data_IF_559364273097
#
_entry.id   IF_559364273097
#
_cell.length_a   1.000
_cell.length_b   1.000
_cell.length_c   1.000
_cell.angle_alpha   90.00
_cell.angle_beta   90.00
_cell.angle_gamma   90.00
#
_symmetry.space_group_name_H-M   'P 1'
#
loop_
_entity.id
_entity.type
_entity.pdbx_description
1 polymer ?
#
# COMPACT_ATOMS: atom_id res chain seq x y z
N UNK A 1 9.44 -14.17 17.85
CA UNK A 1 9.92 -12.37 17.81
C UNK A 1 9.82 -11.84 17.43
N UNK A 2 8.39 -11.00 18.00
CA UNK A 2 7.25 -9.60 17.10
C UNK A 2 7.93 -8.28 17.97
N UNK A 3 8.46 -7.57 16.84
CA UNK A 3 8.37 -6.53 17.19
C UNK A 3 9.16 -5.93 16.23
N UNK A 4 9.19 -4.75 15.57
CA UNK A 4 8.42 -3.39 15.86
C UNK A 4 7.95 -3.03 14.34
N UNK A 5 6.82 -2.06 14.15
CA UNK A 5 6.62 -1.40 13.42
C UNK A 5 5.90 -0.35 14.07
N UNK A 6 6.66 0.37 15.03
CA UNK A 6 5.40 1.76 15.43
C UNK A 6 7.02 2.35 15.85
N UNK A 7 7.07 3.40 14.76
CA UNK A 7 7.66 4.46 14.66
C UNK A 7 7.56 5.52 13.54
N UNK A 8 6.42 5.91 13.69
CA UNK A 8 6.23 7.26 13.05
C UNK A 8 5.99 7.86 14.47
N UNK A 9 6.97 8.61 14.39
CA UNK A 9 6.77 9.62 15.60
C UNK A 9 6.53 10.83 14.91
N UNK A 10 4.74 11.11 15.86
CA UNK A 10 4.41 12.99 16.01
C UNK A 10 5.01 13.31 16.26
N UNK A 11 5.59 14.51 16.38
CA UNK A 11 6.50 15.57 17.32
C UNK A 11 4.73 16.41 17.82
N UNK A 12 5.07 16.13 19.23
CA UNK A 12 4.41 16.86 19.86
C UNK A 12 5.12 18.04 20.00
N UNK A 13 4.03 19.06 20.20
CA UNK A 13 4.85 20.64 20.98
C UNK A 13 5.25 21.37 19.60
N UNK A 14 4.48 22.32 18.79
CA UNK A 14 4.81 23.63 18.77
C UNK A 14 3.66 24.41 18.60
N UNK A 15 3.08 25.18 19.78
CA UNK A 15 2.88 26.76 20.25
C UNK A 15 1.53 26.88 19.78
N UNK A 16 0.52 26.85 20.10
CA UNK A 16 -0.72 27.87 20.78
C UNK A 16 -0.37 29.62 20.46
N UNK A 17 -0.25 29.61 18.85
CA UNK A 17 -0.65 31.39 18.89
C UNK A 17 -2.16 31.69 19.25
N UNK A 18 -2.23 32.65 19.35
CA UNK A 18 -3.69 33.26 20.51
C UNK A 18 -4.05 34.50 19.48
N UNK A 19 -5.25 33.82 18.47
CA UNK A 19 -5.63 35.50 17.90
C UNK A 19 -6.91 35.91 18.41
N UNK A 20 -6.10 36.65 19.36
CA UNK A 20 -7.26 37.66 20.11
C UNK A 20 -7.97 39.00 19.27
N UNK A 21 -9.06 39.66 18.68
CA UNK A 21 -9.77 40.97 18.68
C UNK A 21 -9.80 40.96 17.23
N UNK A 22 -11.41 40.85 16.92
CA UNK A 22 -12.11 42.39 17.05
C UNK A 22 -13.70 41.83 17.15
N UNK A 23 -14.73 42.38 18.43
CA UNK A 23 -15.57 43.05 18.82
C UNK A 23 -16.29 43.33 17.52
N UNK A 24 -17.54 42.60 17.73
CA UNK A 24 -18.81 43.00 16.62
C UNK A 24 -20.54 41.90 16.38
N UNK A 25 -20.87 42.08 17.80
CA UNK A 25 -22.32 42.04 18.06
C UNK A 25 -23.04 40.88 17.24
N UNK A 26 -24.15 39.81 17.69
CA UNK A 26 -24.95 39.11 16.93
C UNK A 26 -26.04 39.29 16.06
N UNK A 27 -25.95 38.87 15.11
CA UNK A 27 -27.22 38.61 13.92
C UNK A 27 -27.54 37.06 13.74
N UNK A 28 -29.08 36.89 14.48
CA UNK A 28 -29.54 35.36 14.84
C UNK A 28 -29.67 35.45 13.08
N UNK A 29 -29.30 34.09 12.70
CA UNK A 29 -30.54 33.66 11.66
C UNK A 29 -29.55 31.72 11.37
N UNK A 30 -30.50 30.93 11.90
CA UNK A 30 -30.07 29.70 11.56
C UNK A 30 -29.88 29.08 10.54
N UNK A 31 -28.50 28.31 10.47
CA UNK A 31 -29.13 26.98 9.71
C UNK A 31 -27.22 26.31 10.36
N UNK A 32 -28.01 24.94 11.35
CA UNK A 32 -26.66 24.12 11.30
C UNK A 32 -26.59 22.90 10.20
N UNK A 33 -25.45 23.71 10.00
CA UNK A 33 -24.58 22.48 9.17
C UNK A 33 -23.60 22.07 9.81
N UNK A 34 -23.94 20.82 9.96
CA UNK A 34 -23.06 20.19 10.50
C UNK A 34 -21.66 19.70 10.14
N UNK A 35 -20.74 20.35 11.08
CA UNK A 35 -19.49 19.72 10.02
C UNK A 35 -19.67 18.09 10.55
N UNK A 36 -19.53 17.88 9.29
CA UNK A 36 -19.76 16.86 8.48
C UNK A 36 -18.31 16.39 7.95
N UNK A 37 -17.52 15.83 9.35
CA UNK A 37 -16.35 14.63 9.55
C UNK A 37 -16.87 13.81 8.17
N UNK A 38 -15.94 13.82 7.17
CA UNK A 38 -15.99 12.88 5.57
C UNK A 38 -15.36 11.51 6.81
N UNK A 39 -16.86 10.81 7.76
CA UNK A 39 -16.49 8.98 7.49
C UNK A 39 -15.85 8.96 7.14
N UNK A 40 -14.92 7.65 7.08
CA UNK A 40 -14.70 6.50 6.41
C UNK A 40 -16.16 6.28 5.31
N UNK A 41 -16.27 6.53 4.30
CA UNK A 41 -17.34 6.43 3.16
C UNK A 41 -17.85 4.94 3.61
N UNK A 42 -19.29 5.20 3.49
CA UNK A 42 -20.64 3.85 3.49
C UNK A 42 -20.13 2.88 2.41
N UNK A 43 -19.14 1.44 3.02
CA UNK A 43 -18.92 0.53 2.14
C UNK A 43 -19.69 0.17 0.88
N UNK A 44 -20.92 0.81 0.57
CA UNK A 44 -21.66 0.68 -0.38
C UNK A 44 -21.67 1.55 -1.33
N UNK A 45 -21.51 3.03 -0.94
CA UNK A 45 -20.68 3.95 -2.22
C UNK A 45 -19.05 3.31 -2.71
N UNK A 46 -19.15 2.16 -2.51
CA UNK A 46 -17.61 1.47 -3.08
C UNK A 46 -18.05 0.91 -4.46
N UNK A 47 -19.33 0.52 -4.67
CA UNK A 47 -19.78 -0.39 -5.50
C UNK A 47 -19.09 -1.54 -5.72
N UNK A 48 -19.05 -1.98 -4.91
CA UNK A 48 -18.55 -3.36 -4.90
C UNK A 48 -19.36 -4.20 -3.91
N UNK A 49 -19.51 -5.89 -4.21
CA UNK A 49 -20.29 -6.56 -3.27
C UNK A 49 -19.41 -6.93 -2.32
N UNK A 50 -19.71 -7.88 -0.99
CA UNK A 50 -18.80 -8.25 0.04
C UNK A 50 -18.30 -8.99 -0.72
N UNK A 51 -18.52 -9.84 -1.47
CA UNK A 51 -17.94 -11.02 -2.64
C UNK A 51 -16.79 -10.38 -3.02
N UNK A 52 -16.89 -9.44 -4.13
CA UNK A 52 -15.88 -9.02 -4.57
C UNK A 52 -14.51 -7.92 -3.14
N UNK A 53 -15.13 -7.42 -2.51
CA UNK A 53 -14.15 -7.06 -1.48
C UNK A 53 -13.34 -8.23 -0.77
N UNK A 54 -14.17 -9.16 -0.51
CA UNK A 54 -13.16 -10.38 -0.06
C UNK A 54 -11.93 -11.15 -1.32
N UNK A 55 -12.65 -11.19 -2.49
CA UNK A 55 -11.67 -11.51 -3.31
C UNK A 55 -10.73 -10.69 -3.80
N UNK A 56 -10.98 -9.25 -3.56
CA UNK A 56 -9.51 -8.43 -3.88
C UNK A 56 -8.59 -8.18 -2.07
N UNK A 57 -9.56 -8.91 -1.12
CA UNK A 57 -8.62 -8.90 -0.12
C UNK A 57 -7.50 -9.95 -0.41
N UNK A 58 -7.98 -11.52 -1.15
CA UNK A 58 -7.28 -12.27 -1.47
C UNK A 58 -6.83 -12.47 -2.10
N UNK A 59 -6.68 -11.29 -3.35
CA UNK A 59 -5.44 -10.60 -3.98
C UNK A 59 -4.46 -9.58 -3.24
N UNK A 60 -4.81 -9.19 -2.13
CA UNK A 60 -3.31 -8.50 -1.54
C UNK A 60 -2.85 -9.28 -0.50
N UNK A 61 -3.56 -10.20 -0.10
CA UNK A 61 -2.89 -11.58 0.81
C UNK A 61 -2.22 -12.50 -0.22
N UNK A 62 -2.45 -12.72 -0.92
CA UNK A 62 -1.68 -13.12 -2.29
C UNK A 62 -0.19 -12.77 -2.59
N UNK A 63 -0.71 -11.23 -3.21
CA UNK A 63 0.82 -10.48 -3.62
C UNK A 63 1.74 -10.41 -1.95
N UNK A 64 1.33 -9.98 -1.09
CA UNK A 64 1.82 -10.11 0.13
C UNK A 64 2.79 -11.22 0.76
N UNK A 65 2.27 -12.61 0.43
CA UNK A 65 2.86 -13.39 0.91
C UNK A 65 4.04 -13.68 -0.73
N UNK A 66 3.82 -13.54 -1.42
CA UNK A 66 4.64 -13.53 -2.61
C UNK A 66 5.91 -12.67 -2.10
N UNK A 67 5.52 -11.77 -2.11
CA UNK A 67 6.81 -10.78 -1.51
C UNK A 67 7.53 -10.61 -0.19
N UNK A 68 6.90 -11.55 0.93
CA UNK A 68 7.48 -11.95 2.03
C UNK A 68 8.53 -13.42 1.29
N UNK A 69 7.95 -14.13 0.49
CA UNK A 69 9.09 -15.49 0.07
C UNK A 69 10.00 -14.63 -0.61
N UNK A 70 9.54 -13.63 -1.50
CA UNK A 70 10.99 -12.90 -2.29
C UNK A 70 11.99 -11.74 -1.35
N UNK A 71 11.09 -11.59 0.06
CA UNK A 71 11.94 -10.75 0.64
C UNK A 71 12.96 -11.44 1.85
N UNK A 72 12.40 -13.08 1.93
CA UNK A 72 12.85 -13.81 2.64
C UNK A 72 14.59 -14.31 2.07
N UNK A 73 14.50 -14.27 0.48
CA UNK A 73 15.62 -14.08 -0.28
C UNK A 73 17.05 -13.35 0.03
N UNK A 74 16.52 -12.09 0.89
CA UNK A 74 17.28 -11.33 0.75
C UNK A 74 18.15 -11.02 2.09
N UNK A 75 19.29 -10.95 2.29
CA UNK A 75 20.53 -10.99 1.24
C UNK A 75 20.94 -12.03 0.45
N UNK A 76 21.34 -12.38 -0.54
CA UNK A 76 21.30 -13.59 -1.24
C UNK A 76 22.40 -14.54 -1.49
N UNK A 77 22.98 -15.10 0.04
CA UNK A 77 24.10 -15.02 0.45
C UNK A 77 24.47 -16.23 0.16
N UNK A 78 23.39 -17.53 -0.73
CA UNK A 78 24.23 -18.46 -1.38
C UNK A 78 23.03 -18.64 -2.44
N UNK A 79 24.01 -19.65 -3.30
CA UNK A 79 24.01 -19.23 -4.77
C UNK A 79 22.39 -20.11 -4.79
N UNK A 80 21.81 -21.28 -3.84
CA UNK A 80 19.95 -21.55 -3.85
C UNK A 80 19.72 -20.48 -3.51
N UNK A 81 19.48 -19.69 -2.71
CA UNK A 81 18.90 -18.22 -2.37
C UNK A 81 18.79 -17.42 -3.55
N UNK A 82 20.20 -17.25 -4.43
CA UNK A 82 19.83 -16.72 -5.94
C UNK A 82 18.90 -17.38 -6.91
N UNK A 83 19.30 -18.18 -7.04
CA UNK A 83 18.03 -19.34 -8.10
C UNK A 83 16.53 -19.05 -7.04
N UNK A 84 17.10 -19.30 -5.89
CA UNK A 84 14.76 -19.21 -5.81
C UNK A 84 14.85 -17.51 -6.03
N UNK A 85 15.30 -16.47 -5.43
CA UNK A 85 15.26 -15.21 -5.77
C UNK A 85 14.74 -15.02 -7.38
N UNK A 86 15.68 -15.40 -8.22
CA UNK A 86 15.25 -15.46 -9.55
C UNK A 86 14.01 -16.25 -10.04
N UNK A 87 13.89 -16.98 -9.77
CA UNK A 87 12.18 -18.31 -9.61
C UNK A 87 11.37 -16.94 -8.80
N UNK A 88 11.41 -16.49 -7.97
CA UNK A 88 10.53 -15.86 -7.22
C UNK A 88 9.87 -14.45 -8.17
N UNK A 89 11.26 -13.83 -8.45
CA UNK A 89 11.07 -12.92 -9.69
C UNK A 89 9.89 -13.06 -10.46
N UNK A 90 10.33 -14.48 -11.51
CA UNK A 90 9.88 -14.75 -12.91
C UNK A 90 7.48 -14.86 -12.10
N UNK A 91 8.19 -15.29 -11.08
CA UNK A 91 6.67 -15.87 -9.98
C UNK A 91 5.51 -14.42 -10.04
N UNK A 92 6.72 -13.40 -9.51
CA UNK A 92 5.63 -12.06 -9.75
C UNK A 92 5.65 -11.33 -11.02
N UNK A 93 6.51 -11.31 -11.85
CA UNK A 93 5.82 -11.01 -13.11
C UNK A 93 4.68 -11.74 -13.60
N UNK A 94 5.20 -13.34 -13.93
CA UNK A 94 3.42 -14.38 -13.93
C UNK A 94 2.34 -13.65 -13.49
N UNK A 95 2.16 -13.71 -11.83
CA UNK A 95 1.35 -13.11 -10.82
C UNK A 95 0.73 -11.60 -11.45
N UNK A 96 1.93 -10.86 -12.13
CA UNK A 96 0.98 -9.50 -12.59
C UNK A 96 0.23 -9.39 -13.66
N UNK A 97 1.21 -10.29 -14.91
CA UNK A 97 0.44 -10.15 -16.07
C UNK A 97 -0.59 -10.68 -16.09
N UNK A 98 -1.18 -12.02 -15.12
CA UNK A 98 -2.38 -12.73 -15.43
C UNK A 98 -3.29 -12.26 -14.54
N UNK A 99 -2.96 -13.21 -12.97
CA UNK A 99 -3.74 -12.77 -11.80
C UNK A 99 -4.78 -11.31 -11.56
N UNK A 100 -3.18 -10.38 -11.43
CA UNK A 100 -3.20 -9.10 -11.24
C UNK A 100 -3.90 -8.39 -12.34
N UNK A 101 -3.58 -7.94 -13.27
CA UNK A 101 -4.48 -8.00 -14.47
C UNK A 101 -5.83 -8.68 -14.72
N UNK A 102 -6.27 -9.40 -14.18
CA UNK A 102 -7.46 -9.96 -14.14
C UNK A 102 -8.35 -9.22 -13.52
N UNK A 103 -7.97 -9.15 -12.10
CA UNK A 103 -8.40 -8.47 -10.99
C UNK A 103 -8.48 -7.12 -11.23
N UNK A 104 -7.70 -6.34 -12.27
CA UNK A 104 -8.00 -5.29 -12.80
C UNK A 104 -9.05 -5.06 -13.25
N UNK A 105 -9.08 -6.22 -14.45
CA UNK A 105 -10.18 -6.01 -15.01
C UNK A 105 -11.70 -6.13 -14.71
N UNK A 106 -11.87 -6.95 -13.27
CA UNK A 106 -12.87 -7.17 -12.63
C UNK A 106 -13.41 -6.27 -11.50
N UNK A 107 -12.13 -5.57 -10.76
CA UNK A 107 -12.69 -4.84 -9.52
C UNK A 107 -11.94 -3.36 -10.15
N UNK A 108 -11.63 -3.21 -11.18
CA UNK A 108 -11.06 -1.60 -11.20
C UNK A 108 -9.60 -1.14 -10.97
N UNK A 109 -8.65 -0.42 -11.32
CA UNK A 109 -7.44 -0.12 -11.09
C UNK A 109 -7.28 0.23 -10.19
N UNK A 110 -8.09 1.11 -9.70
CA UNK A 110 -8.09 1.66 -8.29
C UNK A 110 -7.86 0.82 -7.04
N UNK A 111 -8.12 -0.20 -7.01
CA UNK A 111 -8.38 -1.47 -6.12
C UNK A 111 -7.00 -2.27 -6.37
N UNK A 112 -6.83 -2.29 -7.53
CA UNK A 112 -5.17 -3.11 -7.20
C UNK A 112 -4.14 -2.66 -7.47
N UNK A 113 -3.89 -1.25 -7.42
CA UNK A 113 -2.84 0.04 -7.84
C UNK A 113 -1.85 -0.61 -6.96
N UNK A 114 -2.52 -0.41 -5.29
CA UNK A 114 -1.43 -1.08 -4.61
C UNK A 114 -0.58 -1.97 -4.35
N UNK A 115 -1.18 -3.01 -5.22
CA UNK A 115 -0.40 -4.17 -5.56
C UNK A 115 0.61 -4.02 -6.76
N UNK A 116 0.38 -3.70 -7.76
CA UNK A 116 1.13 -2.84 -8.53
C UNK A 116 2.45 -2.14 -7.60
N UNK A 117 2.35 -1.17 -7.35
CA UNK A 117 3.19 -0.68 -6.05
C UNK A 117 3.74 -1.49 -5.47
N UNK A 118 3.63 -2.53 -4.95
CA UNK A 118 4.37 -3.35 -3.76
C UNK A 118 4.86 -4.77 -5.02
N UNK A 119 4.73 -4.83 -6.01
CA UNK A 119 5.09 -5.68 -6.70
C UNK A 119 6.58 -4.62 -7.74
N UNK A 120 6.59 -3.70 -7.92
CA UNK A 120 7.00 -2.69 -8.48
C UNK A 120 8.65 -2.65 -7.56
N UNK A 121 8.25 -2.52 -6.29
CA UNK A 121 9.17 -2.25 -5.41
C UNK A 121 10.06 -3.29 -5.07
N UNK A 122 9.40 -5.02 -4.97
CA UNK A 122 10.49 -5.78 -5.51
C UNK A 122 11.20 -6.18 -6.74
N UNK A 123 10.51 -5.99 -8.28
CA UNK A 123 11.18 -5.95 -8.92
C UNK A 123 12.39 -4.99 -9.46
N UNK A 124 12.46 -3.70 -8.65
CA UNK A 124 13.18 -2.53 -8.48
C UNK A 124 14.27 -3.09 -7.95
N UNK A 125 13.99 -3.70 -6.58
CA UNK A 125 14.97 -4.08 -5.87
C UNK A 125 15.81 -5.40 -6.64
N UNK A 126 15.10 -6.41 -7.27
CA UNK A 126 15.78 -7.26 -8.34
C UNK A 126 16.60 -6.72 -9.28
N UNK A 127 15.88 -5.76 -10.00
CA UNK A 127 17.25 -5.05 -10.92
C UNK A 127 18.38 -4.67 -10.57
N UNK A 128 18.19 -4.03 -9.34
CA UNK A 128 18.98 -3.57 -8.55
C UNK A 128 20.87 -4.35 -8.17
N UNK A 129 19.81 -5.44 -7.88
CA UNK A 129 20.75 -7.03 -7.49
C UNK A 129 21.34 -7.12 -8.70
N UNK A 130 20.51 -7.38 -9.93
CA UNK A 130 21.52 -7.63 -11.54
C UNK A 130 22.15 -7.12 -11.96
N UNK A 131 21.84 -5.84 -11.91
CA UNK A 131 23.13 -4.73 -12.43
C UNK A 131 24.43 -4.52 -11.19
N UNK A 132 24.39 -5.04 -9.83
CA UNK A 132 25.36 -5.07 -9.44
C UNK A 132 26.23 -6.41 -9.59
N UNK A 133 25.95 -7.20 -9.80
CA UNK A 133 26.23 -8.41 -10.02
C UNK A 133 26.99 -8.89 -11.65
N UNK A 134 26.16 -8.06 -12.58
CA UNK A 134 27.05 -7.45 -14.13
C UNK A 134 27.87 -6.72 -13.63
N UNK A 135 27.98 -5.42 -12.76
CA UNK A 135 29.44 -4.61 -12.79
C UNK A 135 30.60 -5.77 -11.95
N UNK A 136 30.57 -6.59 -10.99
CA UNK A 136 31.15 -7.39 -10.98
C UNK A 136 31.73 -8.21 -11.36
N UNK A 137 31.41 -8.79 -12.57
CA UNK A 137 32.33 -9.47 -13.58
C UNK A 137 33.05 -9.24 -14.23
#
# INVERSE_FOLDING_TARGET
MSYLFQDILIPEDEEMEAFDMEDGEPVTNGTDSEGQIRGCGDPADWGLSPAQLNEIRAVHDSVAELLKHFWTCFPPVTSELEEKLQRMEQTLRKYESNQLREAERQFGRINVQHCYEMLARAHARFQMYIERKSTRH
#
